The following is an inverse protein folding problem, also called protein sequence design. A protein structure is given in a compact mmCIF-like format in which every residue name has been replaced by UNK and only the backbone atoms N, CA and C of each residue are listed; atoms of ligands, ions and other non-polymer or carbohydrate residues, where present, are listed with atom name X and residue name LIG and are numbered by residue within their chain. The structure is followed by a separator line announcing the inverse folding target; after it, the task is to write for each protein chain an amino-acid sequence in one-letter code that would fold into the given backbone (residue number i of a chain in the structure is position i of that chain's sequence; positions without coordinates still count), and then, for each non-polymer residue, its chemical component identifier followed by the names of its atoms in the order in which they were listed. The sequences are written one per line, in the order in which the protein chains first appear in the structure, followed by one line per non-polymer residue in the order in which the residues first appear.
data_IF_247009382288
#
_entry.id   IF_247009382288
#
_cell.length_a   1.000
_cell.length_b   1.000
_cell.length_c   1.000
_cell.angle_alpha   90.00
_cell.angle_beta   90.00
_cell.angle_gamma   90.00
#
_symmetry.space_group_name_H-M   'P 1'
#
loop_
_entity.id
_entity.type
_entity.pdbx_description
1 polymer ?
#
# COMPACT_ATOMS: atom_id res chain seq x y z
N UNK A 1 1.58 6.10 54.33
CA UNK A 1 0.92 6.20 52.78
C UNK A 1 2.33 6.12 51.95
N UNK A 2 2.30 5.65 51.24
CA UNK A 2 3.31 5.36 49.90
C UNK A 2 3.34 6.33 48.68
N UNK A 3 4.14 7.06 48.02
CA UNK A 3 3.80 7.58 46.78
C UNK A 3 4.80 6.94 45.89
N UNK A 4 3.97 6.88 44.76
CA UNK A 4 5.13 6.55 43.42
C UNK A 4 4.29 7.42 42.34
N UNK A 5 5.50 8.13 41.38
CA UNK A 5 5.28 9.03 40.45
C UNK A 5 5.91 9.51 39.59
N UNK A 6 5.98 10.59 39.10
CA UNK A 6 7.24 11.55 38.40
C UNK A 6 8.26 11.99 39.71
N UNK A 7 9.21 11.51 39.33
CA UNK A 7 10.30 11.90 39.95
C UNK A 7 9.88 13.46 40.55
N UNK A 8 9.89 14.54 39.76
CA UNK A 8 9.77 15.85 39.80
C UNK A 8 8.73 16.27 40.75
N UNK A 9 7.40 15.78 40.39
CA UNK A 9 6.03 16.24 41.07
C UNK A 9 6.06 15.25 42.90
N UNK A 10 7.03 13.75 42.71
CA UNK A 10 7.44 13.33 44.09
C UNK A 10 8.58 14.55 45.16
N UNK A 11 9.20 14.65 44.35
CA UNK A 11 10.65 15.72 44.96
C UNK A 11 9.59 16.63 45.26
N UNK A 12 8.67 17.43 44.76
CA UNK A 12 8.20 18.85 45.19
C UNK A 12 7.18 18.03 46.30
N UNK A 13 6.52 17.27 46.63
CA UNK A 13 6.06 16.68 47.83
C UNK A 13 6.39 16.22 49.06
N UNK A 14 8.22 16.36 49.00
CA UNK A 14 9.50 15.57 50.06
C UNK A 14 9.27 17.01 50.72
N UNK A 15 9.78 16.85 52.34
CA UNK A 15 10.10 17.44 52.94
C UNK A 15 11.60 17.69 53.03
N UNK A 16 12.63 18.26 52.31
CA UNK A 16 14.12 18.37 52.25
C UNK A 16 14.08 19.61 52.16
N UNK A 17 15.83 19.93 51.65
CA UNK A 17 16.22 21.21 51.79
C UNK A 17 16.18 21.29 50.25
N UNK A 18 16.76 23.03 49.80
CA UNK A 18 16.16 23.04 48.38
C UNK A 18 17.20 22.72 47.78
N UNK A 19 18.41 22.61 48.13
CA UNK A 19 19.95 22.25 47.79
C UNK A 19 19.90 20.98 47.82
N UNK A 20 18.83 19.71 48.53
CA UNK A 20 19.06 18.69 48.18
C UNK A 20 17.67 18.12 46.93
N UNK A 21 16.34 19.06 47.15
CA UNK A 21 15.95 19.10 45.60
C UNK A 21 16.66 19.38 44.54
N UNK A 22 17.23 20.20 44.50
CA UNK A 22 17.98 20.42 43.08
C UNK A 22 18.70 19.59 42.73
N UNK A 23 20.04 18.53 43.52
CA UNK A 23 20.60 17.83 43.72
C UNK A 23 19.71 16.31 42.87
N UNK A 24 18.37 16.48 43.59
CA UNK A 24 18.14 14.79 42.86
C UNK A 24 17.22 15.29 41.64
N UNK A 25 17.07 16.45 41.23
CA UNK A 25 16.25 17.03 39.83
C UNK A 25 17.90 16.94 38.84
N UNK A 26 18.55 17.07 39.01
CA UNK A 26 20.14 17.18 38.48
C UNK A 26 20.28 15.59 38.00
N UNK A 27 20.40 14.72 39.07
CA UNK A 27 20.09 13.34 38.88
C UNK A 27 19.08 12.46 38.42
N UNK A 28 17.69 13.11 38.47
CA UNK A 28 16.50 12.82 37.60
C UNK A 28 16.97 13.46 35.72
N UNK A 29 17.54 14.16 35.83
CA UNK A 29 18.27 15.03 34.62
C UNK A 29 19.18 14.09 34.16
N UNK A 30 20.24 13.55 34.76
CA UNK A 30 21.24 12.45 34.03
C UNK A 30 20.64 11.37 34.03
N UNK A 31 19.96 10.94 34.83
CA UNK A 31 19.11 9.40 34.40
C UNK A 31 18.43 9.25 33.35
N UNK A 32 17.67 10.60 33.28
CA UNK A 32 16.71 10.41 31.83
C UNK A 32 17.06 10.76 30.90
N UNK A 33 18.64 11.28 30.66
CA UNK A 33 19.56 11.72 29.33
C UNK A 33 20.37 10.11 29.00
N UNK A 34 20.25 8.99 30.23
CA UNK A 34 20.72 7.14 29.93
C UNK A 34 20.02 6.69 29.54
N UNK A 35 18.56 7.26 29.00
CA UNK A 35 16.82 6.63 28.59
C UNK A 35 16.45 5.71 29.55
N UNK A 36 16.43 6.22 30.62
CA UNK A 36 15.94 5.34 31.48
C UNK A 36 14.27 5.96 31.95
N UNK A 37 13.42 4.96 32.23
CA UNK A 37 12.25 5.83 32.70
C UNK A 37 12.33 5.83 34.15
N UNK A 38 12.02 6.61 34.30
CA UNK A 38 12.08 6.96 36.08
C UNK A 38 10.65 7.26 37.28
N UNK A 39 10.96 6.82 38.41
CA UNK A 39 9.85 6.85 39.16
C UNK A 39 10.45 7.62 40.57
N UNK A 40 9.80 8.11 40.96
CA UNK A 40 10.38 8.35 42.28
C UNK A 40 9.52 8.08 43.19
N UNK A 41 10.29 7.65 44.46
CA UNK A 41 9.80 6.82 45.53
C UNK A 41 9.55 7.70 46.72
N UNK A 42 8.47 8.14 47.81
CA UNK A 42 8.51 8.71 48.76
C UNK A 42 7.46 7.61 49.88
N UNK A 43 7.13 8.22 51.29
CA UNK A 43 6.02 7.73 52.15
C UNK A 43 6.21 9.00 52.82
N UNK A 44 5.29 8.75 53.82
CA UNK A 44 4.72 9.38 55.11
C UNK A 44 3.99 8.57 56.17
N UNK A 45 4.20 8.81 57.62
CA UNK A 45 3.58 8.33 58.53
C UNK A 45 2.66 9.11 59.14
N UNK A 46 1.56 8.32 58.68
CA UNK A 46 0.39 9.38 59.17
C UNK A 46 -0.40 10.11 58.16
N UNK A 47 -1.52 11.12 58.34
CA UNK A 47 -2.16 12.22 57.50
C UNK A 47 -3.22 11.95 56.94
N UNK A 48 -3.86 12.54 56.30
CA UNK A 48 -5.11 12.72 55.61
C UNK A 48 -4.61 12.42 54.08
N UNK A 49 -5.70 11.79 53.60
CA UNK A 49 -5.47 11.19 51.92
C UNK A 49 -6.01 12.55 51.59
N UNK A 50 -5.26 12.62 50.58
CA UNK A 50 -5.45 14.07 49.80
C UNK A 50 -4.22 14.98 50.09
N UNK A 51 -3.58 15.16 51.21
CA UNK A 51 -2.60 15.85 51.49
C UNK A 51 -1.31 15.57 51.08
N UNK A 52 -1.25 16.29 49.71
CA UNK A 52 0.49 16.18 48.86
C UNK A 52 1.30 16.52 49.30
N UNK A 53 1.33 16.84 50.71
CA UNK A 53 2.97 17.22 51.93
C UNK A 53 3.60 16.38 52.31
N UNK A 54 4.64 16.65 52.71
CA UNK A 54 5.51 16.53 54.12
C UNK A 54 6.06 14.93 53.80
N UNK A 55 6.04 14.21 52.77
CA UNK A 55 6.68 13.29 52.41
C UNK A 55 8.08 12.89 52.75
N UNK A 56 8.25 11.97 52.87
CA UNK A 56 9.89 11.37 53.12
C UNK A 56 10.34 10.87 51.61
N UNK A 57 11.14 11.78 51.15
CA UNK A 57 12.11 10.51 49.85
C UNK A 57 12.42 9.75 50.24
N UNK A 58 12.18 8.57 49.64
CA UNK A 58 13.09 7.16 49.74
C UNK A 58 13.62 6.05 48.89
N UNK A 59 13.43 7.23 47.40
CA UNK A 59 14.44 7.18 46.21
C UNK A 59 13.92 7.32 44.72
N UNK A 60 14.92 7.49 43.87
CA UNK A 60 15.00 7.18 42.55
C UNK A 60 14.97 5.80 42.16
N UNK A 61 14.18 5.57 40.86
CA UNK A 61 14.13 4.34 40.49
C UNK A 61 14.24 4.17 39.22
N UNK A 62 15.05 3.97 38.38
CA UNK A 62 15.57 3.94 37.00
C UNK A 62 14.82 2.52 36.34
N UNK A 63 14.28 2.59 35.09
CA UNK A 63 14.11 1.50 34.24
C UNK A 63 13.68 1.38 33.05
N UNK A 64 14.96 0.41 32.19
CA UNK A 64 15.58 0.37 31.21
C UNK A 64 14.40 -0.33 30.58
N UNK A 65 13.72 0.44 29.27
CA UNK A 65 13.01 -1.08 28.30
C UNK A 65 13.78 -0.98 26.84
N UNK A 66 14.53 -1.66 26.72
CA UNK A 66 15.10 -1.80 25.59
C UNK A 66 14.63 -1.84 24.07
N UNK A 67 14.91 -1.04 23.49
CA UNK A 67 14.46 -0.92 22.19
C UNK A 67 14.52 -2.39 21.23
N UNK A 68 13.28 -2.62 20.87
CA UNK A 68 13.24 -4.33 20.35
C UNK A 68 14.50 -4.52 19.04
N UNK A 69 14.54 -5.48 18.58
CA UNK A 69 15.82 -6.16 17.41
C UNK A 69 14.83 -5.31 15.93
N UNK A 70 15.96 -4.86 15.53
CA UNK A 70 15.36 -4.47 14.25
C UNK A 70 14.51 -3.48 13.99
N UNK A 71 14.27 -2.37 15.04
CA UNK A 71 13.32 -1.94 15.02
C UNK A 71 13.97 -0.43 14.10
N UNK A 72 15.54 -0.27 14.42
CA UNK A 72 16.59 1.10 13.50
C UNK A 72 16.16 0.62 11.96
N UNK A 73 16.81 -0.52 11.92
CA UNK A 73 16.78 -1.26 10.32
C UNK A 73 15.55 -0.97 9.85
N UNK A 74 14.27 -1.06 10.12
CA UNK A 74 12.68 -0.95 9.63
C UNK A 74 12.36 0.55 9.35
N UNK A 75 12.91 1.61 10.39
CA UNK A 75 12.31 2.49 10.26
C UNK A 75 13.71 3.47 8.86
N UNK A 76 14.69 2.90 8.76
CA UNK A 76 15.47 3.40 7.96
C UNK A 76 14.68 2.55 6.35
N UNK A 77 14.50 1.67 6.65
CA UNK A 77 13.50 1.67 5.68
C UNK A 77 12.22 2.25 4.95
N UNK A 78 11.93 2.54 6.19
CA UNK A 78 10.60 3.57 5.89
C UNK A 78 10.72 4.94 5.99
N UNK A 79 12.24 5.31 6.10
CA UNK A 79 12.18 6.69 5.79
C UNK A 79 13.05 6.85 4.16
N UNK A 80 13.31 5.62 3.36
CA UNK A 80 13.92 5.47 2.38
C UNK A 80 12.53 5.36 1.23
N UNK A 81 11.64 4.61 1.84
CA UNK A 81 10.46 4.83 0.82
C UNK A 81 9.57 6.11 1.05
N UNK A 82 10.45 6.59 1.62
CA UNK A 82 9.44 8.42 2.34
C UNK A 82 8.53 8.40 2.86
N UNK A 83 8.57 7.56 4.07
CA UNK A 83 7.18 7.75 4.97
C UNK A 83 8.39 8.22 6.42
N UNK A 84 7.57 9.54 6.99
CA UNK A 84 8.09 10.09 8.09
C UNK A 84 7.71 8.94 9.21
N UNK A 85 8.34 8.72 9.70
CA UNK A 85 8.52 8.33 10.87
C UNK A 85 8.32 9.15 12.27
N UNK A 86 7.17 9.32 13.68
CA UNK A 86 7.49 10.22 14.72
C UNK A 86 7.06 9.16 15.49
N UNK A 87 7.81 9.90 17.06
CA UNK A 87 7.17 8.88 18.20
C UNK A 87 6.37 10.03 18.72
N UNK A 88 5.34 10.14 19.39
CA UNK A 88 4.21 10.36 20.45
C UNK A 88 4.11 9.90 21.45
N UNK A 89 4.51 10.01 22.85
CA UNK A 89 4.58 9.63 24.18
C UNK A 89 4.13 10.46 24.83
N UNK A 90 3.95 9.43 26.36
CA UNK A 90 3.78 10.22 27.44
C UNK A 90 4.72 10.32 28.58
N UNK A 91 6.13 9.74 27.89
CA UNK A 91 6.84 10.02 28.98
C UNK A 91 8.24 11.17 28.89
N UNK A 92 8.82 11.29 29.74
CA UNK A 92 9.49 12.44 29.71
C UNK A 92 10.50 12.81 28.32
N UNK A 93 10.88 14.63 28.23
CA UNK A 93 11.53 14.58 27.05
C UNK A 93 12.64 14.02 26.41
N UNK A 94 13.41 14.04 27.22
CA UNK A 94 14.89 13.65 27.46
C UNK A 94 14.48 12.27 27.21
N UNK A 95 14.10 11.59 27.70
CA UNK A 95 13.71 9.75 27.59
C UNK A 95 13.52 9.60 26.28
N UNK A 96 12.92 10.68 25.87
CA UNK A 96 11.95 10.25 24.68
C UNK A 96 12.70 10.56 23.60
N UNK A 97 13.50 11.87 23.73
CA UNK A 97 14.71 12.19 22.52
C UNK A 97 15.79 11.21 22.86
N UNK A 98 16.28 10.10 23.42
CA UNK A 98 17.25 9.35 23.95
C UNK A 98 16.94 8.12 23.30
N UNK A 99 15.75 7.34 23.14
CA UNK A 99 14.96 6.66 22.36
C UNK A 99 15.01 6.81 20.92
N UNK A 100 14.99 7.96 20.47
CA UNK A 100 14.25 8.17 19.08
C UNK A 100 15.63 8.31 18.61
N UNK A 101 16.67 9.11 19.31
CA UNK A 101 18.44 9.12 18.47
C UNK A 101 18.79 7.55 18.64
N UNK A 102 18.90 6.73 19.03
CA UNK A 102 18.99 5.28 19.44
C UNK A 102 18.34 4.38 18.32
N UNK A 103 17.11 4.67 17.84
CA UNK A 103 16.27 4.03 16.83
C UNK A 103 16.91 4.90 15.34
N UNK A 104 17.49 6.01 15.63
CA UNK A 104 17.66 7.03 14.01
C UNK A 104 16.87 7.78 13.52
N UNK A 105 15.67 8.05 14.58
CA UNK A 105 14.18 9.30 14.04
C UNK A 105 15.23 10.39 14.37
N UNK A 106 16.31 10.88 15.17
CA UNK A 106 16.53 12.29 15.22
C UNK A 106 17.87 12.31 14.14
N UNK A 107 17.60 13.74 13.33
CA UNK A 107 18.55 13.85 12.59
C UNK A 107 18.68 15.43 13.02
N UNK A 108 20.11 15.65 12.93
CA UNK A 108 20.30 17.63 12.87
C UNK A 108 19.42 18.84 13.46
N UNK A 109 18.22 19.09 12.55
CA UNK A 109 17.58 20.07 12.49
C UNK A 109 16.39 19.74 13.26
N UNK A 110 15.89 18.11 13.33
CA UNK A 110 14.55 17.31 13.98
C UNK A 110 14.18 18.57 15.18
N UNK A 111 12.80 18.45 15.43
CA UNK A 111 12.57 19.45 16.69
C UNK A 111 11.54 18.15 17.43
N UNK A 112 11.60 18.46 18.99
CA UNK A 112 10.95 17.81 19.65
C UNK A 112 9.81 18.73 20.42
N UNK A 113 8.60 18.78 20.92
CA UNK A 113 7.81 19.31 21.30
C UNK A 113 7.18 18.95 21.89
N UNK A 114 6.77 19.42 23.35
CA UNK A 114 6.14 18.85 24.84
C UNK A 114 4.71 19.20 24.88
N UNK A 115 3.67 18.46 25.22
CA UNK A 115 2.17 18.76 25.06
C UNK A 115 1.89 19.72 25.90
N UNK A 116 2.54 20.57 26.88
CA UNK A 116 2.01 21.81 27.48
C UNK A 116 2.14 23.13 26.15
N UNK A 117 3.22 22.55 25.49
CA UNK A 117 3.39 23.41 24.05
C UNK A 117 2.52 23.43 22.91
N UNK A 118 1.93 21.95 22.97
CA UNK A 118 0.95 21.82 22.20
C UNK A 118 -0.14 22.40 22.53
N UNK A 119 -0.71 22.52 23.67
CA UNK A 119 -1.77 22.72 24.66
C UNK A 119 -1.94 24.32 23.93
N UNK A 120 -0.81 25.21 24.32
CA UNK A 120 -0.77 26.24 24.08
C UNK A 120 -1.04 26.78 22.61
N UNK A 121 -0.56 26.26 22.08
CA UNK A 121 -0.30 26.60 20.36
C UNK A 121 -1.90 26.63 19.23
N UNK A 122 -1.80 27.63 19.00
CA UNK A 122 -2.96 27.38 17.67
C UNK A 122 -2.74 26.91 17.06
N UNK A 123 -4.16 26.44 15.67
CA UNK A 123 -3.79 25.04 14.90
C UNK A 123 -3.08 25.33 14.20
N UNK A 124 -3.19 26.96 13.48
CA UNK A 124 -1.91 27.48 12.69
C UNK A 124 -0.40 26.80 12.86
N UNK A 125 -0.16 27.49 13.85
CA UNK A 125 1.40 27.60 14.51
C UNK A 125 1.58 25.80 14.54
N UNK A 126 0.93 24.46 15.07
CA UNK A 126 0.57 23.22 15.46
C UNK A 126 1.53 23.04 13.65
N UNK A 127 0.45 23.45 12.35
CA UNK A 127 0.90 22.44 10.96
C UNK A 127 1.81 23.08 11.04
N UNK A 128 2.73 24.10 11.18
CA UNK A 128 3.94 24.36 10.78
C UNK A 128 4.63 23.94 11.03
N UNK A 129 4.82 23.53 12.38
CA UNK A 129 5.70 22.40 13.19
C UNK A 129 5.53 21.24 13.15
N UNK A 130 4.22 20.75 13.33
CA UNK A 130 4.14 19.31 12.90
C UNK A 130 5.22 18.40 12.10
N UNK A 131 4.88 19.11 11.02
CA UNK A 131 5.98 18.71 9.91
C UNK A 131 7.34 18.04 10.21
N UNK A 132 7.84 18.69 10.61
CA UNK A 132 9.38 18.87 11.34
C UNK A 132 9.64 18.38 12.23
N UNK A 133 8.61 18.38 13.31
CA UNK A 133 8.98 17.64 14.56
C UNK A 133 8.94 15.91 14.52
N UNK A 134 9.78 15.81 14.92
CA UNK A 134 9.90 13.88 14.95
C UNK A 134 9.42 13.47 16.16
N UNK A 135 9.50 14.14 17.58
CA UNK A 135 9.56 13.72 18.88
C UNK A 135 8.39 14.73 19.61
N UNK A 136 7.40 13.85 19.96
CA UNK A 136 6.60 14.49 20.67
C UNK A 136 5.81 13.91 22.23
N UNK A 137 6.51 14.18 23.31
CA UNK A 137 6.86 14.02 24.80
C UNK A 137 5.46 14.67 25.36
N UNK A 138 5.42 14.11 26.57
CA UNK A 138 4.04 14.75 27.07
C UNK A 138 2.85 14.59 27.03
N UNK A 139 2.70 14.01 25.96
CA UNK A 139 1.38 14.09 25.25
C UNK A 139 -0.02 13.05 25.67
N UNK A 140 -1.09 14.18 26.04
CA UNK A 140 -2.18 13.14 26.65
C UNK A 140 -3.40 13.37 25.34
N UNK A 141 -4.18 12.27 25.54
CA UNK A 141 -4.91 11.81 24.58
C UNK A 141 -5.31 13.05 23.20
N UNK A 142 -5.59 14.29 23.92
CA UNK A 142 -6.14 15.43 23.02
C UNK A 142 -5.10 16.40 22.43
N UNK A 143 -3.98 15.58 22.93
CA UNK A 143 -2.63 16.65 21.81
C UNK A 143 -2.63 15.20 21.21
N UNK A 144 -2.65 14.20 20.99
CA UNK A 144 -1.97 13.06 20.10
C UNK A 144 -3.61 13.87 19.12
N UNK A 145 -4.65 13.50 19.52
CA UNK A 145 -5.30 13.90 18.55
C UNK A 145 -5.56 15.04 17.19
N UNK A 146 -4.65 16.35 17.98
CA UNK A 146 -4.44 17.19 17.35
C UNK A 146 -3.32 17.05 16.12
N UNK A 147 -2.19 16.42 16.67
CA UNK A 147 -1.14 16.03 16.36
C UNK A 147 -1.71 15.81 14.64
N UNK A 148 -2.33 14.45 14.36
CA UNK A 148 -3.21 13.45 13.25
C UNK A 148 -3.73 14.14 12.70
N UNK A 149 -4.69 15.32 13.62
CA UNK A 149 -5.24 16.20 12.57
C UNK A 149 -4.53 17.77 11.71
N UNK A 150 -3.61 18.25 12.44
CA UNK A 150 -2.84 18.77 11.79
C UNK A 150 -2.03 17.95 10.97
N UNK A 151 -1.51 17.02 10.76
CA UNK A 151 -0.97 16.39 9.59
C UNK A 151 -1.43 16.21 8.46
N UNK A 152 -2.61 15.60 8.64
CA UNK A 152 -3.85 14.98 7.41
C UNK A 152 -4.26 16.83 7.03
N UNK A 153 -4.36 18.16 7.61
CA UNK A 153 -4.54 19.17 7.20
C UNK A 153 -3.52 19.79 6.41
N UNK A 154 -2.14 19.35 6.72
CA UNK A 154 -1.27 19.58 5.37
C UNK A 154 -1.07 18.31 4.31
N UNK A 155 -2.03 17.61 4.37
CA UNK A 155 -2.36 16.36 3.14
C UNK A 155 -1.43 15.39 3.15
N UNK A 156 -0.68 15.17 4.63
CA UNK A 156 -0.58 13.61 4.99
C UNK A 156 -1.32 12.51 4.99
N UNK A 157 -0.92 11.41 4.64
CA UNK A 157 -1.94 10.45 5.12
C UNK A 157 -1.11 10.06 6.16
N UNK A 158 -2.19 9.48 7.47
CA UNK A 158 -1.52 9.38 8.67
C UNK A 158 -1.72 8.11 8.88
N UNK A 159 -1.00 6.95 9.41
CA UNK A 159 -1.18 5.76 10.14
C UNK A 159 -1.07 6.26 11.56
N UNK A 160 -1.72 5.90 13.06
CA UNK A 160 -1.38 6.10 14.18
C UNK A 160 -1.53 4.70 14.89
N UNK A 161 -0.48 4.53 16.04
CA UNK A 161 -0.07 3.34 16.49
C UNK A 161 -0.49 3.30 17.65
N UNK A 162 -0.97 2.54 18.25
CA UNK A 162 -1.12 2.62 19.55
C UNK A 162 -1.67 1.35 20.41
N UNK A 163 -1.89 1.58 21.64
CA UNK A 163 -1.84 0.00 22.38
C UNK A 163 -3.03 0.43 23.50
N UNK A 164 -3.92 1.86 23.80
CA UNK A 164 -4.66 1.72 24.81
C UNK A 164 -6.01 2.46 24.42
N UNK A 165 -6.58 2.42 25.31
CA UNK A 165 -8.20 3.35 25.36
C UNK A 165 -7.76 4.84 24.86
N UNK A 166 -6.71 5.38 25.16
CA UNK A 166 -6.69 7.01 25.61
C UNK A 166 -5.87 6.95 24.15
N UNK A 167 -4.92 6.37 23.09
CA UNK A 167 -5.14 6.39 21.74
C UNK A 167 -6.43 6.03 20.77
N UNK A 168 -7.55 5.87 21.35
CA UNK A 168 -8.62 5.47 20.28
C UNK A 168 -9.56 6.89 19.85
N UNK A 169 -9.56 7.71 19.86
CA UNK A 169 -9.79 8.97 19.54
C UNK A 169 -8.73 9.46 18.25
N UNK A 170 -7.33 9.33 18.32
CA UNK A 170 -6.66 9.73 17.40
C UNK A 170 -5.86 8.28 16.53
N UNK A 171 -6.64 7.06 16.91
CA UNK A 171 -6.27 5.89 16.50
C UNK A 171 -7.87 6.02 14.94
N UNK A 172 -9.04 6.68 15.52
CA UNK A 172 -10.22 6.68 14.80
C UNK A 172 -10.01 7.76 13.91
N UNK A 173 -9.48 8.78 14.02
CA UNK A 173 -8.93 9.82 13.32
C UNK A 173 -8.24 9.66 11.69
N UNK A 174 -6.67 8.62 12.63
CA UNK A 174 -5.87 8.57 11.72
C UNK A 174 -6.46 7.91 10.12
N UNK A 175 -6.23 8.40 8.98
CA UNK A 175 -6.15 7.41 8.04
C UNK A 175 -6.30 5.43 7.64
N UNK A 176 -5.31 5.47 8.99
CA UNK A 176 -4.98 4.22 9.62
C UNK A 176 -4.56 3.93 10.98
N UNK A 177 -5.97 3.40 11.38
CA UNK A 177 -5.43 3.19 12.82
C UNK A 177 -4.66 1.63 13.26
N UNK A 178 -3.97 1.59 13.80
CA UNK A 178 -3.10 0.32 14.08
C UNK A 178 -2.54 0.18 15.64
N UNK A 179 -2.84 -0.99 15.85
CA UNK A 179 -2.81 -1.43 17.21
C UNK A 179 -1.91 -3.07 17.51
N UNK A 180 -1.69 -2.82 18.40
CA UNK A 180 -0.71 -4.10 19.00
C UNK A 180 -1.51 -5.09 19.13
N UNK A 181 -1.17 -6.45 19.23
CA UNK A 181 -2.32 -7.76 19.89
C UNK A 181 -2.40 -7.52 21.22
N UNK A 182 -1.50 -6.72 22.18
CA UNK A 182 -1.40 -6.97 23.23
C UNK A 182 -2.91 -5.40 23.62
N UNK A 183 -3.22 -4.89 22.52
CA UNK A 183 -3.92 -3.72 22.95
C UNK A 183 -5.47 -4.25 23.20
N UNK A 184 -5.91 -2.86 24.65
CA UNK A 184 -7.41 -3.17 24.69
C UNK A 184 -8.17 -3.64 23.60
N UNK A 185 -9.25 -4.24 24.08
CA UNK A 185 -10.88 -4.62 23.29
C UNK A 185 -11.19 -3.19 22.40
N UNK A 186 -11.33 -2.17 23.27
CA UNK A 186 -11.72 -1.24 23.04
C UNK A 186 -11.21 -0.14 21.96
N UNK A 187 -9.44 -0.59 22.33
CA UNK A 187 -8.73 -0.38 20.80
C UNK A 187 -8.71 -1.08 19.48
N UNK A 188 -9.03 -1.93 19.70
CA UNK A 188 -9.03 -3.41 18.73
C UNK A 188 -10.09 -2.95 17.90
N UNK A 189 -10.51 -2.80 18.47
CA UNK A 189 -12.22 -2.50 17.85
C UNK A 189 -12.91 -0.83 16.92
N UNK A 190 -11.91 -0.18 17.42
CA UNK A 190 -11.40 1.07 16.33
C UNK A 190 -10.55 1.16 15.58
N UNK A 191 -9.61 0.03 15.95
CA UNK A 191 -8.55 0.02 14.53
C UNK A 191 -8.40 -0.87 13.38
N UNK A 192 -7.94 -0.38 12.27
CA UNK A 192 -8.23 -1.15 10.89
C UNK A 192 -7.43 -2.09 10.68
N UNK A 193 -5.90 -2.33 11.75
CA UNK A 193 -5.13 -3.56 11.58
C UNK A 193 -4.42 -3.41 12.90
N UNK A 194 -4.66 -5.02 13.05
CA UNK A 194 -3.78 -5.48 14.43
C UNK A 194 -2.89 -6.35 13.93
N UNK A 195 -1.75 -5.50 14.92
CA UNK A 195 -0.40 -6.40 14.84
C UNK A 195 -0.17 -7.44 15.71
N UNK A 196 -0.32 -8.78 15.17
CA UNK A 196 -0.12 -9.74 16.68
C UNK A 196 1.15 -10.10 16.85
N UNK A 197 2.06 -9.67 16.16
CA UNK A 197 3.77 -9.59 17.13
C UNK A 197 4.15 -8.53 17.97
N UNK A 198 2.95 -7.37 17.65
CA UNK A 198 3.68 -6.31 18.37
C UNK A 198 5.43 -5.95 17.96
N UNK A 199 5.19 -5.81 16.94
CA UNK A 199 6.70 -5.18 16.34
C UNK A 199 6.60 -4.31 15.12
N UNK A 200 6.77 -3.18 15.20
CA UNK A 200 7.22 -2.30 13.93
C UNK A 200 7.43 -2.82 12.92
N UNK A 201 8.62 -4.00 12.82
CA UNK A 201 9.32 -4.56 11.43
C UNK A 201 8.00 -4.79 10.62
N UNK A 202 6.63 -5.56 10.91
CA UNK A 202 5.52 -5.87 10.83
C UNK A 202 4.50 -4.64 10.15
N UNK A 203 4.94 -3.70 10.62
CA UNK A 203 4.24 -2.33 9.87
C UNK A 203 5.06 -1.90 8.67
N UNK A 204 6.27 -2.18 8.37
CA UNK A 204 6.71 -1.92 7.28
C UNK A 204 6.58 -3.16 6.26
N UNK A 205 6.78 -4.28 6.44
CA UNK A 205 6.40 -5.41 5.45
C UNK A 205 4.61 -5.09 5.56
N UNK A 206 3.71 -4.71 6.17
CA UNK A 206 2.64 -4.31 5.29
C UNK A 206 2.34 -3.42 4.64
N UNK A 207 3.00 -2.24 5.08
CA UNK A 207 3.12 -1.29 3.89
C UNK A 207 3.80 -1.85 2.73
N UNK A 208 4.76 -2.66 2.98
CA UNK A 208 5.27 -3.08 1.73
C UNK A 208 4.53 -4.45 0.50
N UNK A 209 3.60 -4.65 1.11
CA UNK A 209 2.64 -5.58 1.01
C UNK A 209 1.24 -4.83 0.32
N UNK A 210 0.88 -3.93 0.92
CA UNK A 210 0.15 -2.87 0.45
C UNK A 210 0.40 -2.08 -0.81
N UNK A 211 1.73 -2.06 -1.25
CA UNK A 211 2.39 -1.69 -1.97
C UNK A 211 1.90 -2.29 -3.32
N UNK A 212 2.34 -3.53 -2.95
CA UNK A 212 2.17 -4.65 -4.15
C UNK A 212 0.88 -4.82 -4.53
N UNK A 213 0.08 -5.36 -3.47
CA UNK A 213 -1.08 -5.36 -3.73
C UNK A 213 -1.80 -4.09 -4.42
N UNK A 214 -2.06 -3.04 -4.57
CA UNK A 214 -2.30 -2.02 -4.90
C UNK A 214 -1.51 -1.74 -6.32
N UNK A 215 -0.63 -2.03 -7.16
CA UNK A 215 0.05 -2.15 -8.25
C UNK A 215 -0.27 -3.54 -9.03
N UNK A 216 -1.23 -4.43 -7.88
CA UNK A 216 -1.21 -5.89 -8.83
C UNK A 216 -2.75 -5.34 -9.15
N UNK A 217 -3.92 -4.72 -8.48
CA UNK A 217 -5.19 -4.27 -9.03
C UNK A 217 -4.95 -3.29 -10.12
N UNK A 218 -3.97 -2.25 -9.81
CA UNK A 218 -3.47 -1.29 -11.36
C UNK A 218 -3.17 -2.39 -12.64
N UNK A 219 -2.68 -3.55 -12.55
CA UNK A 219 -2.30 -4.43 -13.33
C UNK A 219 -3.73 -5.20 -13.94
N UNK A 220 -4.66 -5.47 -13.56
CA UNK A 220 -5.85 -6.31 -13.29
C UNK A 220 -6.53 -5.40 -14.04
N UNK A 221 -6.99 -4.02 -13.70
CA UNK A 221 -7.70 -3.39 -13.90
C UNK A 221 -7.14 -2.01 -15.22
N UNK A 222 -5.58 -2.32 -15.48
CA UNK A 222 -5.08 -2.41 -17.16
C UNK A 222 -5.28 -3.39 -18.05
N UNK A 223 -5.26 -4.78 -17.22
CA UNK A 223 -5.25 -5.74 -18.45
C UNK A 223 -7.36 -5.66 -18.60
N UNK A 224 -7.78 -5.78 -18.08
CA UNK A 224 -9.21 -5.97 -18.10
C UNK A 224 -9.75 -4.69 -19.03
N UNK A 225 -9.25 -3.80 -18.92
CA UNK A 225 -9.94 -2.76 -19.26
C UNK A 225 -9.42 -2.74 -20.94
N UNK A 226 -8.32 -3.20 -21.07
CA UNK A 226 -7.40 -3.63 -22.17
C UNK A 226 -8.44 -4.00 -23.21
N UNK A 227 -9.03 -5.24 -22.71
CA UNK A 227 -9.83 -6.32 -23.62
C UNK A 227 -10.95 -5.60 -23.46
N UNK A 228 -11.53 -5.36 -22.62
CA UNK A 228 -13.27 -4.65 -22.84
C UNK A 228 -13.48 -3.82 -24.03
N UNK A 229 -11.95 -2.74 -23.84
CA UNK A 229 -12.32 -1.52 -24.68
C UNK A 229 -12.32 -1.80 -26.33
N UNK A 230 -11.06 -3.22 -26.54
CA UNK A 230 -10.84 -3.75 -27.87
C UNK A 230 -12.65 -4.25 -28.34
N UNK A 231 -13.14 -5.04 -27.34
CA UNK A 231 -14.20 -5.64 -27.62
C UNK A 231 -15.19 -4.26 -28.36
N UNK A 232 -15.15 -4.03 -27.32
CA UNK A 232 -16.35 -2.39 -27.60
C UNK A 232 -15.50 -1.88 -28.91
N UNK A 233 -14.28 -1.46 -29.04
CA UNK A 233 -14.42 -0.48 -30.22
C UNK A 233 -14.57 -1.68 -31.52
N UNK A 234 -14.21 -2.92 -31.64
CA UNK A 234 -14.42 -3.70 -32.58
C UNK A 234 -16.24 -3.48 -33.22
N UNK A 235 -16.77 -3.85 -32.37
CA UNK A 235 -18.40 -4.27 -32.70
C UNK A 235 -18.72 -2.90 -32.86
N UNK A 236 -18.50 -1.76 -31.74
CA UNK A 236 -18.59 -0.26 -32.66
C UNK A 236 -18.32 -0.08 -34.00
N UNK A 237 -16.96 -0.08 -34.28
CA UNK A 237 -16.44 0.14 -35.18
C UNK A 237 -17.31 -0.74 -36.85
N UNK A 238 -17.51 -2.06 -36.24
CA UNK A 238 -18.12 -2.87 -36.92
C UNK A 238 -19.47 -2.42 -37.48
N UNK A 239 -20.68 -2.23 -36.62
CA UNK A 239 -21.58 -1.44 -36.63
C UNK A 239 -21.86 -0.03 -37.46
N UNK A 240 -20.86 0.50 -37.22
CA UNK A 240 -20.71 1.61 -38.19
C UNK A 240 -20.25 1.43 -39.43
N UNK A 241 -19.82 -0.15 -39.95
CA UNK A 241 -19.26 -0.18 -41.38
C UNK A 241 -20.59 -0.79 -42.07
N UNK A 242 -21.20 -1.17 -41.38
CA UNK A 242 -23.24 -2.40 -41.28
C UNK A 242 -22.76 -3.24 -41.91
N UNK A 243 -21.66 -3.73 -40.55
CA UNK A 243 -20.88 -5.72 -40.70
C UNK A 243 -22.23 -6.20 -40.14
N UNK A 244 -22.24 -7.11 -39.85
CA UNK A 244 -22.92 -8.34 -39.05
C UNK A 244 -21.42 -7.83 -37.51
N UNK A 245 -22.59 -8.00 -36.58
CA UNK A 245 -21.12 -8.49 -35.80
C UNK A 245 -20.18 -9.44 -35.44
N UNK A 246 -19.41 -8.70 -34.95
CA UNK A 246 -17.90 -9.50 -35.16
C UNK A 246 -17.75 -10.39 -34.06
N UNK A 247 -18.50 -10.40 -32.92
CA UNK A 247 -18.63 -11.31 -31.68
C UNK A 247 -20.02 -11.39 -31.44
N UNK A 248 -20.65 -13.04 -31.30
CA UNK A 248 -21.80 -13.29 -30.49
C UNK A 248 -21.19 -13.08 -28.96
N UNK A 249 -22.81 -12.85 -28.05
CA UNK A 249 -22.88 -12.43 -26.86
C UNK A 249 -22.22 -13.59 -26.18
N UNK A 250 -22.47 -15.21 -26.13
CA UNK A 250 -22.13 -16.19 -25.80
C UNK A 250 -20.63 -16.52 -25.98
N UNK A 251 -20.05 -15.86 -26.84
CA UNK A 251 -18.36 -15.43 -27.11
C UNK A 251 -17.75 -15.03 -26.20
N UNK A 252 -18.41 -13.06 -26.48
CA UNK A 252 -18.28 -12.09 -25.44
C UNK A 252 -18.13 -13.39 -23.42
N UNK A 253 -18.98 -13.61 -23.41
CA UNK A 253 -19.46 -14.49 -21.88
C UNK A 253 -18.33 -15.51 -21.77
N UNK A 254 -17.65 -15.93 -23.27
CA UNK A 254 -16.88 -17.42 -22.65
C UNK A 254 -15.16 -16.50 -22.60
N UNK A 255 -15.34 -15.70 -23.47
CA UNK A 255 -14.29 -14.53 -22.80
C UNK A 255 -14.22 -13.99 -21.70
N UNK A 256 -14.17 -13.93 -21.30
CA UNK A 256 -14.29 -12.60 -19.89
C UNK A 256 -14.94 -13.47 -18.73
N UNK A 257 -15.64 -14.72 -18.69
CA UNK A 257 -15.86 -15.54 -17.55
C UNK A 257 -15.03 -17.03 -17.38
N UNK A 258 -14.67 -17.39 -18.89
CA UNK A 258 -13.45 -18.89 -18.70
C UNK A 258 -12.11 -18.41 -19.20
N UNK A 259 -12.18 -17.71 -20.43
CA UNK A 259 -10.54 -17.05 -20.42
C UNK A 259 -9.92 -16.43 -19.15
N UNK A 260 -10.53 -15.17 -19.31
CA UNK A 260 -10.16 -13.64 -18.87
C UNK A 260 -10.52 -14.00 -17.19
N UNK A 261 -10.91 -14.38 -16.30
CA UNK A 261 -11.61 -14.55 -14.89
C UNK A 261 -10.61 -15.34 -14.42
N UNK A 262 -10.42 -16.59 -14.44
CA UNK A 262 -8.68 -17.01 -14.12
C UNK A 262 -8.09 -16.37 -14.45
N UNK A 263 -7.34 -15.43 -14.87
CA UNK A 263 -6.28 -14.86 -15.30
C UNK A 263 -6.03 -13.54 -14.55
N UNK A 264 -7.37 -12.97 -14.55
CA UNK A 264 -7.37 -11.62 -13.70
C UNK A 264 -7.53 -11.89 -12.40
N UNK A 265 -7.97 -13.10 -11.92
CA UNK A 265 -7.72 -13.42 -10.38
C UNK A 265 -6.16 -13.74 -10.01
N UNK A 266 -5.45 -14.57 -10.93
CA UNK A 266 -3.78 -14.88 -10.97
C UNK A 266 -2.89 -14.19 -10.71
N UNK A 267 -3.53 -12.51 -11.80
CA UNK A 267 -2.61 -11.80 -11.99
C UNK A 267 -2.42 -10.90 -10.98
N UNK A 268 -3.60 -11.01 -9.95
CA UNK A 268 -3.44 -10.35 -8.50
C UNK A 268 -2.14 -10.82 -7.45
N UNK A 269 -2.25 -12.02 -7.83
CA UNK A 269 -0.88 -13.01 -6.91
C UNK A 269 0.68 -12.47 -7.57
N UNK A 270 0.75 -11.55 -8.17
CA UNK A 270 1.54 -11.32 -9.11
C UNK A 270 2.74 -11.34 -7.97
N UNK A 271 4.25 -11.21 -7.58
CA UNK A 271 5.53 -10.87 -6.56
C UNK A 271 5.58 -9.25 -6.54
N UNK A 272 6.14 -8.98 -5.84
CA UNK A 272 6.44 -7.93 -5.74
C UNK A 272 7.36 -8.03 -6.64
N UNK A 273 7.48 -6.20 -7.38
CA UNK A 273 8.71 -5.96 -7.99
C UNK A 273 9.80 -5.07 -7.14
N UNK A 274 11.13 -5.38 -7.61
CA UNK A 274 12.30 -4.72 -6.81
C UNK A 274 12.02 -3.57 -7.13
N UNK A 275 12.17 -2.82 -6.11
CA UNK A 275 12.58 -1.09 -6.22
C UNK A 275 10.79 -0.59 -5.59
N UNK A 276 10.23 -1.29 -5.10
CA UNK A 276 8.81 -0.67 -4.36
C UNK A 276 8.94 0.05 -3.56
N UNK A 277 10.05 -0.35 -2.75
CA UNK A 277 9.96 0.68 -1.41
C UNK A 277 10.98 1.58 -1.67
N UNK A 278 11.94 1.87 -2.62
CA UNK A 278 12.28 3.06 -3.52
C UNK A 278 11.58 4.39 -3.56
N UNK A 279 10.52 3.70 -3.93
CA UNK A 279 9.21 5.01 -4.20
C UNK A 279 8.39 5.52 -3.47
N UNK A 280 8.42 6.94 -3.59
CA UNK A 280 8.25 7.88 -2.54
C UNK A 280 5.97 7.83 -2.30
N UNK A 281 5.84 7.84 -1.31
CA UNK A 281 4.44 7.53 -1.19
C UNK A 281 3.60 8.42 -1.80
N UNK A 282 2.30 7.71 -2.45
CA UNK A 282 1.37 8.61 -3.00
C UNK A 282 0.87 9.39 -2.39
N UNK A 283 0.21 10.75 -3.63
CA UNK A 283 -0.81 11.69 -3.45
C UNK A 283 -1.93 10.49 -2.68
N UNK A 284 -2.80 11.27 -2.01
CA UNK A 284 -4.29 10.66 -1.06
C UNK A 284 -5.09 10.48 -2.55
N UNK A 285 -4.95 12.00 -3.36
CA UNK A 285 -5.88 11.57 -4.70
C UNK A 285 -5.56 11.36 -5.84
N UNK A 286 -4.48 10.06 -5.70
CA UNK A 286 -3.50 9.81 -7.29
C UNK A 286 -4.52 8.89 -7.79
N UNK A 287 -4.78 8.80 -9.19
CA UNK A 287 -6.16 8.31 -9.91
C UNK A 287 -5.36 6.57 -10.06
N UNK A 288 -5.74 5.66 -10.16
CA UNK A 288 -5.87 4.45 -10.07
C UNK A 288 -4.98 4.42 -11.46
N UNK A 289 -5.51 4.36 -12.66
CA UNK A 289 -5.34 4.89 -14.47
C UNK A 289 -4.28 5.91 -13.95
N UNK A 290 -3.21 5.59 -14.29
CA UNK A 290 -2.12 6.94 -14.68
C UNK A 290 -2.35 6.88 -16.01
N UNK A 291 -1.51 8.31 -16.38
CA UNK A 291 -1.32 8.25 -17.95
C UNK A 291 -0.33 7.28 -18.68
N UNK A 292 0.55 6.73 -18.00
CA UNK A 292 1.42 5.86 -18.37
C UNK A 292 0.05 4.20 -18.76
N UNK A 293 -0.78 3.76 -17.72
CA UNK A 293 -1.68 2.52 -17.93
C UNK A 293 -2.60 2.67 -18.95
N UNK A 294 -3.12 4.49 -19.01
CA UNK A 294 -4.03 4.95 -20.16
C UNK A 294 -3.62 5.10 -21.15
N UNK A 295 -2.34 5.16 -21.86
CA UNK A 295 -1.68 4.73 -22.79
C UNK A 295 -1.64 3.39 -23.14
N UNK A 296 -1.26 2.41 -22.40
CA UNK A 296 -0.83 0.93 -22.33
C UNK A 296 -2.56 0.52 -23.04
N UNK A 297 -3.52 0.65 -22.04
CA UNK A 297 -4.81 0.47 -22.44
C UNK A 297 -5.51 0.35 -23.77
N UNK A 298 -5.13 2.28 -24.19
CA UNK A 298 -5.29 2.73 -25.63
C UNK A 298 -4.84 2.21 -26.53
N UNK A 299 -3.40 1.57 -26.33
CA UNK A 299 -2.76 1.05 -27.59
C UNK A 299 -2.97 -0.32 -27.73
N UNK A 300 -3.19 -1.30 -26.71
CA UNK A 300 -3.42 -2.57 -26.76
C UNK A 300 -5.33 -2.40 -27.47
N UNK A 301 -6.43 -1.41 -27.09
CA UNK A 301 -7.61 -1.58 -27.62
C UNK A 301 -7.70 -1.34 -29.10
N UNK A 302 -7.01 -0.51 -28.93
CA UNK A 302 -6.80 0.24 -30.54
C UNK A 302 -6.19 -0.55 -31.61
N UNK A 303 -5.08 -1.76 -31.48
CA UNK A 303 -4.44 -2.36 -32.20
C UNK A 303 -5.05 -3.84 -31.93
N UNK A 304 -5.76 -4.18 -31.10
CA UNK A 304 -6.73 -5.04 -31.16
C UNK A 304 -8.00 -4.97 -31.85
N UNK A 305 -8.12 -4.15 -31.61
CA UNK A 305 -9.62 -3.93 -32.39
C UNK A 305 -9.36 -3.88 -34.04
N UNK A 306 -8.26 -3.27 -34.67
CA UNK A 306 -7.77 -3.29 -36.12
C UNK A 306 -7.62 -4.49 -36.51
N UNK A 307 -7.02 -5.71 -35.38
CA UNK A 307 -6.15 -6.94 -35.82
C UNK A 307 -7.97 -7.67 -36.21
N UNK A 308 -8.42 -7.15 -35.03
CA UNK A 308 -9.86 -7.89 -34.91
C UNK A 308 -11.09 -7.53 -36.03
N UNK A 309 -10.76 -6.51 -36.63
CA UNK A 309 -11.59 -5.77 -37.47
C UNK A 309 -11.48 -6.68 -38.89
N UNK A 310 -9.76 -5.93 -39.11
CA UNK A 310 -8.83 -6.59 -40.44
C UNK A 310 -9.47 -8.29 -40.73
N UNK A 311 -9.31 -9.43 -39.38
CA UNK A 311 -9.48 -10.28 -39.84
C UNK A 311 -10.91 -10.49 -40.40
N UNK A 312 -11.90 -10.39 -39.22
CA UNK A 312 -13.25 -9.87 -39.42
C UNK A 312 -13.50 -9.83 -41.09
N UNK A 313 -13.33 -8.50 -40.92
CA UNK A 313 -13.42 -8.02 -42.98
C UNK A 313 -12.85 -8.79 -43.82
N UNK A 314 -11.68 -9.30 -43.63
CA UNK A 314 -11.14 -10.29 -44.71
C UNK A 314 -12.35 -11.37 -45.11
N UNK A 315 -12.64 -12.23 -43.86
CA UNK A 315 -13.06 -13.88 -43.92
C UNK A 315 -14.60 -13.49 -44.56
N UNK A 316 -15.35 -11.92 -43.93
CA UNK A 316 -16.66 -11.68 -44.23
C UNK A 316 -16.97 -11.57 -45.79
N UNK A 317 -15.90 -10.41 -46.31
CA UNK A 317 -16.09 -10.07 -47.60
C UNK A 317 -15.56 -11.38 -48.89
N UNK A 318 -14.26 -12.27 -48.17
CA UNK A 318 -14.29 -13.14 -49.58
C UNK A 318 -14.95 -14.34 -49.33
N UNK A 319 -15.33 -14.68 -48.27
CA UNK A 319 -16.32 -16.09 -47.94
C UNK A 319 -17.92 -15.58 -48.02
N UNK A 320 -18.42 -13.98 -47.88
CA UNK A 320 -19.25 -14.05 -47.36
C UNK A 320 -20.16 -14.62 -45.74
N UNK A 321 -19.71 -15.17 -45.14
CA UNK A 321 -20.09 -16.05 -44.21
C UNK A 321 -19.54 -15.18 -42.69
N UNK A 322 -19.90 -14.64 -42.08
CA UNK A 322 -20.11 -14.01 -40.82
C UNK A 322 -20.02 -14.96 -39.91
N UNK A 323 -20.20 -16.33 -39.83
CA UNK A 323 -19.85 -16.80 -38.97
C UNK A 323 -18.81 -17.86 -38.62
N UNK A 324 -17.55 -17.61 -40.12
CA UNK A 324 -16.75 -17.98 -40.18
C UNK A 324 -15.22 -16.89 -39.25
N UNK A 325 -15.49 -15.45 -39.97
CA UNK A 325 -15.35 -14.42 -39.05
C UNK A 325 -15.25 -14.24 -38.20
N UNK A 326 -16.66 -14.33 -37.22
CA UNK A 326 -16.48 -14.88 -35.65
C UNK A 326 -15.80 -15.52 -35.10
N UNK A 327 -15.35 -16.58 -35.45
CA UNK A 327 -14.67 -17.75 -34.92
C UNK A 327 -13.35 -16.91 -34.96
N UNK A 328 -12.84 -16.55 -36.18
CA UNK A 328 -11.39 -16.37 -36.30
C UNK A 328 -11.07 -14.96 -35.37
N UNK A 329 -11.89 -14.09 -34.89
CA UNK A 329 -12.16 -13.11 -33.89
C UNK A 329 -11.91 -13.32 -32.71
N UNK A 330 -13.35 -14.61 -32.59
CA UNK A 330 -13.42 -15.05 -31.37
C UNK A 330 -12.06 -15.74 -30.35
N UNK A 331 -11.37 -16.69 -31.51
CA UNK A 331 -9.95 -16.75 -31.07
C UNK A 331 -8.97 -16.21 -30.82
N UNK A 332 -9.04 -14.95 -31.86
CA UNK A 332 -7.46 -14.00 -31.60
C UNK A 332 -8.17 -13.40 -30.37
N UNK A 333 -9.03 -12.91 -29.68
CA UNK A 333 -9.62 -12.31 -28.82
C UNK A 333 -9.00 -12.91 -27.84
N UNK A 334 -9.46 -14.41 -27.44
CA UNK A 334 -9.30 -15.62 -26.38
C UNK A 334 -7.71 -15.57 -26.19
N UNK A 335 -6.62 -16.38 -27.30
CA UNK A 335 -5.63 -16.17 -27.59
C UNK A 335 -4.37 -14.82 -27.03
N UNK A 336 -5.33 -13.39 -27.40
CA UNK A 336 -4.60 -12.32 -27.46
C UNK A 336 -4.43 -12.31 -25.68
N UNK A 337 -5.74 -12.34 -25.07
CA UNK A 337 -5.35 -12.39 -23.54
C UNK A 337 -4.45 -12.79 -22.91
N UNK A 338 -4.67 -14.27 -23.48
CA UNK A 338 -3.50 -15.08 -22.93
C UNK A 338 -2.03 -14.93 -22.89
N UNK A 339 -1.89 -14.76 -24.24
CA UNK A 339 -0.48 -14.21 -24.39
C UNK A 339 0.18 -12.75 -24.33
N UNK A 340 -0.40 -11.73 -24.37
CA UNK A 340 0.20 -10.78 -23.41
C UNK A 340 -0.69 -10.42 -22.14
N UNK A 341 -1.31 -11.21 -21.74
CA UNK A 341 -1.17 -11.20 -19.80
C UNK A 341 0.57 -11.03 -19.32
N UNK A 342 1.16 -12.06 -20.20
CA UNK A 342 2.55 -11.95 -19.61
C UNK A 342 3.73 -10.77 -19.89
N UNK A 343 2.86 -9.27 -20.66
CA UNK A 343 3.66 -8.30 -20.37
C UNK A 343 2.86 -7.26 -19.19
N UNK A 344 1.52 -7.70 -18.73
CA UNK A 344 0.98 -6.82 -17.82
C UNK A 344 1.10 -7.23 -16.58
N UNK A 345 1.84 -8.72 -16.54
CA UNK A 345 3.07 -8.61 -14.96
C UNK A 345 3.69 -7.47 -14.43
N UNK A 346 4.07 -6.55 -15.19
CA UNK A 346 4.44 -5.77 -14.90
C UNK A 346 3.58 -4.48 -15.72
N UNK A 347 3.66 -3.29 -15.33
CA UNK A 347 3.36 -1.73 -16.46
C UNK A 347 4.58 -1.15 -16.00
N UNK A 348 5.78 -1.77 -15.80
CA UNK A 348 6.99 -0.67 -16.14
C UNK A 348 7.92 -1.04 -16.71
N UNK A 349 8.61 -2.54 -16.04
CA UNK A 349 9.41 -3.29 -16.41
C UNK A 349 9.19 -4.70 -17.53
N UNK A 350 10.03 -4.51 -18.50
CA UNK A 350 10.26 -5.02 -19.71
C UNK A 350 10.38 -6.23 -19.50
N UNK A 351 9.83 -7.42 -20.04
CA UNK A 351 9.29 -8.65 -20.00
C UNK A 351 10.48 -9.51 -19.66
N UNK A 352 12.15 -9.33 -20.02
CA UNK A 352 13.33 -9.86 -19.52
C UNK A 352 13.79 -9.36 -18.04
N UNK A 353 13.15 -8.32 -17.77
CA UNK A 353 13.34 -8.26 -16.43
C UNK A 353 12.86 -8.23 -15.49
N UNK A 354 11.79 -8.91 -15.83
CA UNK A 354 10.43 -9.27 -14.55
C UNK A 354 11.15 -10.50 -13.96
N UNK A 355 10.52 -11.16 -12.63
CA UNK A 355 10.42 -11.67 -12.13
C UNK A 355 10.34 -13.07 -12.46
N UNK A 356 10.81 -14.49 -12.02
CA UNK A 356 10.84 -15.64 -13.15
C UNK A 356 9.42 -15.88 -13.48
N UNK A 357 8.80 -16.80 -14.58
CA UNK A 357 7.31 -17.16 -14.26
C UNK A 357 7.20 -18.35 -13.08
N UNK A 358 8.05 -18.91 -12.86
CA UNK A 358 7.62 -19.82 -11.52
C UNK A 358 7.80 -19.28 -9.57
N UNK A 359 7.50 -17.98 -10.42
CA UNK A 359 7.61 -17.00 -9.23
C UNK A 359 5.64 -17.14 -9.16
N UNK A 360 5.07 -16.90 -9.77
CA UNK A 360 3.47 -17.36 -9.54
C UNK A 360 2.92 -18.38 -10.45
N UNK A 361 3.15 -19.70 -10.15
CA UNK A 361 2.84 -20.44 -10.47
C UNK A 361 1.20 -20.55 -10.85
N UNK A 362 0.42 -19.82 -10.22
CA UNK A 362 -0.84 -19.86 -10.32
C UNK A 362 -1.01 -19.00 -11.84
N UNK A 363 -0.65 -18.39 -12.44
CA UNK A 363 -0.57 -17.91 -13.69
C UNK A 363 -0.30 -19.10 -15.09
N UNK A 364 0.74 -19.66 -14.26
CA UNK A 364 1.19 -20.56 -15.49
C UNK A 364 -0.10 -21.63 -15.47
N UNK A 365 -1.15 -22.30 -14.40
CA UNK A 365 -1.91 -23.34 -14.29
C UNK A 365 -3.09 -23.07 -15.23
N UNK A 366 -3.23 -20.98 -14.46
CA UNK A 366 -4.42 -20.30 -15.81
C UNK A 366 -4.38 -20.31 -17.01
N UNK A 367 -3.13 -19.75 -17.30
CA UNK A 367 -2.80 -19.97 -18.94
C UNK A 367 -3.00 -21.39 -19.46
N UNK A 368 -2.65 -22.38 -19.15
CA UNK A 368 -2.92 -23.42 -19.67
C UNK A 368 -4.34 -23.84 -19.63
N UNK A 369 -5.06 -23.93 -18.38
CA UNK A 369 -6.52 -23.69 -18.59
C UNK A 369 -6.87 -22.63 -19.50
N UNK A 370 -6.32 -21.35 -19.79
CA UNK A 370 -7.46 -21.04 -20.86
C UNK A 370 -7.03 -21.13 -22.65
N UNK A 371 -5.95 -22.09 -22.36
CA UNK A 371 -5.47 -22.84 -24.04
C UNK A 371 -6.67 -23.77 -23.67
N UNK A 372 -6.89 -24.82 -22.86
CA UNK A 372 -7.40 -25.62 -22.64
C UNK A 372 -8.93 -25.66 -22.69
N UNK A 373 -9.43 -24.43 -22.80
CA UNK A 373 -10.74 -24.03 -22.77
C UNK A 373 -11.25 -23.60 -23.80
N UNK A 374 -10.13 -22.95 -24.72
CA UNK A 374 -9.97 -22.56 -26.26
C UNK A 374 -10.33 -24.05 -26.92
N UNK A 375 -9.35 -24.76 -26.68
CA UNK A 375 -9.36 -25.66 -27.67
C UNK A 375 -10.24 -26.76 -27.19
N UNK A 376 -11.21 -26.70 -26.24
CA UNK A 376 -12.19 -27.32 -26.19
C UNK A 376 -13.52 -26.85 -26.23
N UNK A 377 -13.45 -25.70 -26.65
CA UNK A 377 -14.80 -24.88 -27.49
C UNK A 377 -14.39 -25.38 -28.85
N UNK A 378 -13.59 -25.44 -29.36
CA UNK A 378 -13.15 -25.77 -30.88
C UNK A 378 -13.08 -27.06 -31.01
N UNK A 379 -12.40 -27.74 -30.00
CA UNK A 379 -13.14 -30.06 -30.30
C UNK A 379 -14.11 -29.90 -30.03
N UNK A 380 -15.34 -29.83 -29.09
CA UNK A 380 -16.64 -30.38 -28.53
C UNK A 380 -17.50 -29.68 -29.91
N UNK A 381 -18.30 -30.85 -30.62
CA UNK A 381 -19.76 -30.38 -31.52
C UNK A 381 -20.66 -29.11 -30.45
N UNK A 382 -21.14 -29.59 -29.88
CA UNK A 382 -22.05 -29.04 -29.11
C UNK A 382 -21.86 -27.86 -28.26
N UNK A 383 -20.47 -27.17 -27.78
CA UNK A 383 -19.99 -25.84 -27.78
C UNK A 383 -19.54 -25.25 -28.87
N UNK A 384 -19.57 -26.11 -30.35
CA UNK A 384 -18.99 -24.87 -31.04
C UNK A 384 -20.52 -24.66 -31.54
N UNK A 385 -21.88 -25.59 -31.35
CA UNK A 385 -22.76 -25.08 -31.92
C UNK A 385 -23.67 -23.98 -30.94
N UNK A 386 -23.20 -24.22 -29.50
CA UNK A 386 -23.57 -23.05 -28.19
C UNK A 386 -22.78 -21.83 -28.58
N UNK A 387 -21.53 -21.88 -29.12
CA UNK A 387 -20.58 -20.54 -29.22
C UNK A 387 -21.09 -19.87 -30.49
N UNK A 388 -21.72 -20.91 -31.42
CA UNK A 388 -21.74 -20.61 -32.93
C UNK A 388 -20.50 -20.28 -33.80
N UNK A 389 -19.62 -20.98 -33.66
CA UNK A 389 -17.97 -21.05 -34.13
C UNK A 389 -17.77 -22.21 -35.04
N UNK A 390 -17.16 -21.98 -36.05
CA UNK A 390 -16.90 -23.14 -36.63
C UNK A 390 -15.27 -23.88 -36.85
N UNK A 391 -14.78 -24.59 -36.83
CA UNK A 391 -13.81 -25.22 -37.09
C UNK A 391 -12.13 -24.23 -37.72
N UNK A 392 -11.54 -23.71 -36.92
CA UNK A 392 -10.44 -23.13 -37.88
C UNK A 392 -9.36 -23.81 -38.80
N UNK A 393 -8.98 -23.66 -39.64
CA UNK A 393 -7.90 -24.13 -40.55
C UNK A 393 -6.34 -24.08 -39.50
N UNK A 394 -5.51 -24.27 -40.09
CA UNK A 394 -3.86 -24.41 -39.55
C UNK A 394 -3.43 -23.05 -40.15
N UNK A 395 -3.60 -22.59 -41.08
CA UNK A 395 -3.52 -20.87 -41.54
C UNK A 395 -3.60 -19.98 -41.15
N UNK A 396 -5.28 -20.40 -40.30
CA UNK A 396 -6.06 -19.47 -39.56
C UNK A 396 -5.57 -19.38 -37.97
N UNK A 397 -5.18 -20.54 -37.63
CA UNK A 397 -4.15 -20.84 -36.08
C UNK A 397 -3.32 -20.04 -36.30
N UNK A 398 -2.29 -19.72 -37.48
CA UNK A 398 -1.16 -18.94 -37.26
C UNK A 398 -1.37 -17.49 -37.01
N UNK A 399 -2.45 -17.17 -38.06
CA UNK A 399 -2.95 -15.77 -37.72
C UNK A 399 -3.23 -14.84 -36.84
N UNK A 400 -3.99 -15.99 -35.89
CA UNK A 400 -4.44 -15.99 -34.65
C UNK A 400 -3.19 -15.64 -34.13
N UNK A 401 -2.42 -16.79 -33.59
CA UNK A 401 -0.75 -16.58 -32.99
C UNK A 401 -0.04 -15.30 -33.53
N UNK A 402 0.03 -15.33 -35.11
CA UNK A 402 1.15 -13.81 -35.22
C UNK A 402 0.62 -12.62 -34.48
N UNK A 403 -0.55 -12.61 -34.68
CA UNK A 403 -1.59 -11.10 -34.14
C UNK A 403 -1.01 -11.25 -32.39
N UNK A 404 -0.83 -12.24 -31.82
CA UNK A 404 -0.92 -12.16 -30.32
C UNK A 404 0.11 -11.76 -30.33
N UNK A 405 1.75 -12.56 -30.88
CA UNK A 405 2.87 -11.84 -30.41
C UNK A 405 3.05 -10.36 -30.92
N UNK A 406 2.40 -9.74 -31.93
CA UNK A 406 2.52 -8.69 -31.83
C UNK A 406 2.23 -7.86 -31.56
N UNK A 407 0.75 -8.10 -30.37
CA UNK A 407 0.58 -7.38 -29.47
C UNK A 407 0.55 -7.70 -28.53
N UNK A 408 1.78 -8.23 -27.79
CA UNK A 408 2.81 -9.18 -26.87
C UNK A 408 3.77 -7.59 -27.25
N UNK A 409 4.36 -7.73 -28.25
CA UNK A 409 5.07 -6.54 -28.20
C UNK A 409 5.08 -4.86 -28.54
N UNK A 410 3.66 -5.20 -28.84
CA UNK A 410 2.99 -4.01 -29.07
C UNK A 410 2.70 -2.72 -27.63
N UNK A 411 2.94 -4.08 -26.38
CA UNK A 411 2.90 -3.65 -25.18
C UNK A 411 4.24 -3.79 -24.60
N UNK A 412 5.21 -4.04 -24.74
CA UNK A 412 6.76 -3.94 -24.49
C UNK A 412 7.33 -2.67 -25.31
N UNK A 413 6.72 -2.25 -25.99
CA UNK A 413 7.07 -1.23 -27.04
C UNK A 413 6.88 0.07 -26.74
N UNK A 414 5.52 -0.02 -26.16
CA UNK A 414 4.67 0.86 -25.50
C UNK A 414 5.10 1.77 -24.20
N UNK A 415 6.06 0.43 -23.62
CA UNK A 415 6.47 0.53 -21.73
C UNK A 415 7.74 1.56 -21.99
N UNK A 416 8.76 1.08 -23.06
CA UNK A 416 9.88 1.51 -23.57
C UNK A 416 10.06 2.58 -23.92
N UNK A 417 9.04 3.10 -24.46
CA UNK A 417 8.28 4.75 -24.89
C UNK A 417 8.45 5.45 -24.22
N UNK A 418 7.26 4.76 -22.89
CA UNK A 418 6.92 6.08 -21.97
C UNK A 418 8.00 5.73 -21.02
N UNK A 419 8.90 4.58 -20.77
CA UNK A 419 9.65 5.14 -19.55
C UNK A 419 10.81 6.09 -20.35
N UNK A 420 11.29 6.19 -21.39
CA UNK A 420 11.90 7.42 -21.98
C UNK A 420 11.21 8.61 -22.19
N UNK A 421 10.08 8.50 -21.93
CA UNK A 421 9.04 10.19 -21.99
C UNK A 421 9.47 10.72 -20.30
N UNK A 422 9.53 9.76 -19.73
CA UNK A 422 9.41 9.59 -17.82
C UNK A 422 10.56 10.32 -18.14
N UNK A 423 11.80 9.52 -18.39
CA UNK A 423 13.27 10.14 -17.44
C UNK A 423 13.69 11.04 -18.31
N UNK A 424 13.09 11.74 -19.71
CA UNK A 424 13.43 13.23 -19.64
C UNK A 424 12.31 14.60 -19.59
N UNK A 425 11.61 14.02 -18.66
CA UNK A 425 10.79 15.25 -17.80
C UNK A 425 10.90 15.57 -16.35
N UNK A 426 11.94 14.65 -16.27
CA UNK A 426 12.43 14.80 -14.38
C UNK A 426 13.52 15.80 -14.80
N UNK A 427 14.38 15.95 -15.80
CA UNK A 427 15.85 17.01 -16.12
C UNK A 427 15.51 18.27 -16.42
#
# INVERSE_FOLDING_TARGET
FFLKGAPEIVIGMCDMPADDQQRLLSQVDEWAGEGLRLLGLANRKGGVMNDYSGYAWLGLLGMEDPVRDGVREAIQVAEHAGIKVKVITGDYRRTAERIASSIGLLHGEDHSLEGGQIAAMVDRDLREQVTNTAVFSRIRPQEKFRIVQSLQANGEVTAMIGDGVNDAPALKRANIGVVVGSATDVAKETADLILMDNNFKTIVAAIEEGRVIFNNIRKVVAYTLSNSFAEVLTIFTAMMLQWPAPLAVAQILWIHLICDGPLDIVLSFEPKEEGIMDEPPRPLKSPILTRLTGSLIGVISITSAVFALFLFGHYYQIHMNPVEGRSIVFASFAINSIVYIFAYRSLRQPLYKMNPLSANKPLIWAVLLGFATIGIAFLIPGLRDLLGIVPLSLEEWFYVIGIAIVLLFSVEISKAVSNRLHFNGQS
#
